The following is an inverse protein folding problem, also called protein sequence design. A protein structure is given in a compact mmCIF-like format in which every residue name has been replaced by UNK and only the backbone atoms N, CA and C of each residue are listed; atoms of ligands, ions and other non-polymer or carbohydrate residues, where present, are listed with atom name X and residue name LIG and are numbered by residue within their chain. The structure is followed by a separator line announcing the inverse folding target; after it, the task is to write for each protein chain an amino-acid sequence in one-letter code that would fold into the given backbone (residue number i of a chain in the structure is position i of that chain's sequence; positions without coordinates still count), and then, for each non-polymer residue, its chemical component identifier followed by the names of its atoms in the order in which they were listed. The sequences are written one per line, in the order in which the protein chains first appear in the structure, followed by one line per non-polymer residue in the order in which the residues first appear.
data_IF_551277808833
#
_entry.id   IF_551277808833
#
_cell.length_a   1.000
_cell.length_b   1.000
_cell.length_c   1.000
_cell.angle_alpha   90.00
_cell.angle_beta   90.00
_cell.angle_gamma   90.00
#
_symmetry.space_group_name_H-M   'P 1'
#
loop_
_entity.id
_entity.type
_entity.pdbx_description
1 polymer ?
#
# COMPACT_ATOMS: atom_id res chain seq x y z
N UNK A 1 9.62 -9.73 -16.22
CA UNK A 1 8.55 -9.22 -16.08
C UNK A 1 7.96 -9.00 -14.49
N UNK A 2 7.91 -8.11 -14.05
CA UNK A 2 7.61 -8.23 -12.35
C UNK A 2 6.21 -8.35 -11.94
N UNK A 3 5.78 -9.06 -10.48
CA UNK A 3 4.36 -8.96 -9.84
C UNK A 3 4.53 -6.90 -9.67
N UNK A 4 3.44 -6.86 -10.03
CA UNK A 4 2.81 -5.42 -9.85
C UNK A 4 1.45 -4.86 -9.40
N UNK A 5 1.76 -3.88 -8.87
CA UNK A 5 0.24 -3.03 -8.36
C UNK A 5 -0.25 -1.67 -8.89
N UNK A 6 -1.54 -1.78 -9.56
CA UNK A 6 -1.42 -0.51 -9.94
C UNK A 6 -2.79 0.32 -8.71
N UNK A 7 -2.40 1.91 -8.75
CA UNK A 7 -3.68 2.53 -8.31
C UNK A 7 -3.57 3.74 -9.59
N UNK A 8 -4.87 4.72 -9.10
CA UNK A 8 -5.12 5.70 -9.75
C UNK A 8 -5.44 6.67 -8.85
N UNK A 9 -5.14 7.99 -8.62
CA UNK A 9 -6.11 8.88 -7.42
C UNK A 9 -6.27 9.63 -8.27
N UNK A 10 -7.87 10.20 -7.88
CA UNK A 10 -8.99 10.52 -9.11
C UNK A 10 -9.30 11.80 -8.49
N UNK A 11 -9.65 12.47 -7.20
CA UNK A 11 -9.56 13.71 -6.91
C UNK A 11 -8.63 13.79 -5.73
N UNK A 12 -7.07 14.76 -5.86
CA UNK A 12 -5.64 15.15 -5.26
C UNK A 12 -6.53 16.12 -3.96
N UNK A 13 -7.65 16.70 -4.19
CA UNK A 13 -8.34 17.75 -2.94
C UNK A 13 -8.60 16.49 -2.26
N UNK A 14 -9.74 15.78 -2.13
CA UNK A 14 -9.94 14.02 -1.08
C UNK A 14 -8.74 13.87 -0.92
N UNK A 15 -7.97 13.55 -1.74
CA UNK A 15 -6.87 12.49 -1.09
C UNK A 15 -5.99 13.12 -0.24
N UNK A 16 -5.65 14.36 -0.63
CA UNK A 16 -5.00 15.15 0.79
C UNK A 16 -5.53 14.86 1.79
N UNK A 17 -6.55 15.36 2.33
CA UNK A 17 -7.26 15.01 3.45
C UNK A 17 -6.90 13.83 4.10
N UNK A 18 -7.29 12.78 3.03
CA UNK A 18 -6.74 11.35 3.96
C UNK A 18 -5.29 10.96 4.12
N UNK A 19 -4.46 11.58 3.30
CA UNK A 19 -3.45 11.46 3.40
C UNK A 19 -2.50 11.45 4.77
N UNK A 20 -2.76 12.39 5.76
CA UNK A 20 -2.18 12.48 7.21
C UNK A 20 -2.39 11.04 7.63
N UNK A 21 -3.34 11.01 7.82
CA UNK A 21 -4.01 9.89 8.40
C UNK A 21 -3.35 8.30 7.78
N UNK A 22 -3.94 8.16 6.63
CA UNK A 22 -2.51 6.83 5.64
C UNK A 22 -0.83 7.10 6.08
N UNK A 23 -0.32 8.29 6.35
CA UNK A 23 0.58 8.26 6.84
C UNK A 23 1.37 7.70 8.09
N UNK A 24 0.60 8.18 8.99
CA UNK A 24 0.25 7.37 10.50
C UNK A 24 -0.07 6.35 10.54
N UNK A 25 -0.82 5.69 9.31
CA UNK A 25 -1.66 4.37 9.59
C UNK A 25 -0.10 3.62 9.10
N UNK A 26 0.26 3.40 8.19
CA UNK A 26 1.61 3.29 7.50
C UNK A 26 3.25 3.26 8.39
N UNK A 27 3.29 4.05 9.44
CA UNK A 27 3.90 3.68 10.42
C UNK A 27 3.92 2.49 11.44
N UNK A 28 2.55 2.65 11.47
CA UNK A 28 2.12 1.40 12.29
C UNK A 28 1.92 -0.04 11.59
N UNK A 29 1.63 0.21 10.48
CA UNK A 29 1.83 -1.51 9.21
C UNK A 29 3.25 -2.08 9.11
N UNK A 30 4.70 -0.66 8.81
CA UNK A 30 5.61 -0.66 9.01
C UNK A 30 6.14 -1.57 10.23
N UNK A 31 5.77 -0.39 11.89
CA UNK A 31 6.07 -1.51 13.05
C UNK A 31 5.91 -2.73 13.13
N UNK A 32 4.38 -3.05 12.47
CA UNK A 32 3.85 -4.53 13.16
C UNK A 32 3.52 -5.49 12.05
N UNK A 33 4.21 -5.09 10.60
CA UNK A 33 4.76 -6.06 9.51
C UNK A 33 5.65 -7.05 9.64
N UNK A 34 6.44 -7.30 10.48
CA UNK A 34 8.29 -7.54 10.85
C UNK A 34 8.97 -7.44 9.61
N UNK A 35 8.49 -6.71 8.89
CA UNK A 35 9.43 -6.30 7.60
C UNK A 35 10.36 -5.51 7.98
N UNK A 36 11.76 -5.32 7.06
CA UNK A 36 12.26 -4.55 7.00
C UNK A 36 12.57 -3.51 5.88
N UNK A 37 12.25 -2.33 6.02
CA UNK A 37 11.81 -1.05 5.04
C UNK A 37 12.76 0.22 5.46
N UNK A 38 13.15 0.32 4.32
CA UNK A 38 13.66 1.82 4.14
C UNK A 38 13.13 2.65 3.06
N UNK A 39 13.64 3.51 3.04
CA UNK A 39 13.43 4.95 1.42
C UNK A 39 13.61 4.38 0.53
N UNK A 40 14.08 5.40 -0.69
CA UNK A 40 14.15 4.68 -2.53
C UNK A 40 15.43 5.06 -1.78
N UNK A 41 16.69 5.40 -1.39
CA UNK A 41 18.15 5.10 -0.94
C UNK A 41 17.97 3.80 0.20
N UNK A 42 18.79 2.73 0.01
CA UNK A 42 18.75 1.70 0.83
C UNK A 42 19.40 2.32 2.39
N UNK A 43 20.39 2.92 2.17
CA UNK A 43 20.50 3.51 3.77
C UNK A 43 19.68 4.51 4.44
N UNK A 44 18.55 5.13 3.63
CA UNK A 44 17.71 6.32 4.25
C UNK A 44 16.24 5.45 4.92
N UNK A 45 15.77 6.16 6.11
CA UNK A 45 14.35 5.50 6.43
C UNK A 45 13.54 5.45 5.55
N UNK A 46 12.19 5.03 5.52
CA UNK A 46 11.28 5.58 4.79
C UNK A 46 10.64 6.37 5.06
N UNK A 47 10.42 7.27 3.94
CA UNK A 47 9.56 8.94 3.91
C UNK A 47 8.07 8.62 4.40
N UNK A 48 7.27 8.78 5.29
CA UNK A 48 6.44 9.01 6.00
C UNK A 48 6.52 10.75 6.38
N UNK A 49 5.83 11.24 4.91
CA UNK A 49 5.42 12.57 5.56
C UNK A 49 4.32 13.03 5.04
N UNK A 50 3.52 13.84 5.92
CA UNK A 50 2.26 14.30 5.24
C UNK A 50 1.79 15.34 4.51
N UNK A 51 3.04 16.11 4.02
CA UNK A 51 3.31 16.95 2.96
C UNK A 51 4.17 16.60 1.93
N UNK A 52 4.74 15.27 1.35
CA UNK A 52 5.29 15.14 0.69
C UNK A 52 4.79 13.71 0.33
N UNK A 53 4.41 12.85 1.09
CA UNK A 53 3.41 11.64 1.00
C UNK A 53 4.27 10.47 1.08
N UNK A 54 4.06 8.66 0.79
CA UNK A 54 5.20 7.72 1.14
C UNK A 54 5.74 7.36 0.18
N UNK A 55 6.77 7.37 0.72
CA UNK A 55 8.12 6.48 -0.44
C UNK A 55 9.09 5.33 0.22
N UNK A 56 8.65 4.01 -0.05
CA UNK A 56 9.48 2.56 1.09
C UNK A 56 9.92 1.76 -0.31
N UNK A 57 10.89 0.78 0.06
CA UNK A 57 11.60 -0.07 -0.57
C UNK A 57 11.50 -1.24 0.47
N UNK A 58 12.17 -2.77 0.08
CA UNK A 58 12.41 -3.38 1.11
C UNK A 58 13.91 -3.36 1.55
N UNK A 59 14.75 -2.97 3.08
CA UNK A 59 15.63 -3.22 3.20
C UNK A 59 16.36 -4.37 2.67
N UNK A 60 17.62 -4.45 2.26
CA UNK A 60 18.51 -5.65 1.99
C UNK A 60 17.64 -6.15 0.75
N UNK A 61 16.69 -6.64 0.19
CA UNK A 61 15.59 -7.18 -0.36
C UNK A 61 14.20 -6.13 -1.38
N UNK A 62 14.82 -5.24 -1.75
CA UNK A 62 14.04 -4.20 -2.59
C UNK A 62 13.59 -4.68 -4.11
N UNK A 63 12.80 -4.04 -4.53
CA UNK A 63 12.47 -4.19 -6.10
C UNK A 63 12.48 -2.64 -6.84
N UNK A 64 11.31 -2.66 -7.17
CA UNK A 64 10.88 -1.00 -7.44
C UNK A 64 10.48 -0.48 -6.26
N UNK A 65 11.07 1.32 -5.60
CA UNK A 65 10.23 1.71 -4.95
C UNK A 65 8.94 2.09 -4.74
N UNK A 66 8.25 1.69 -3.79
CA UNK A 66 6.92 2.18 -3.81
C UNK A 66 6.57 4.06 -3.48
N UNK A 67 6.09 4.51 -4.38
CA UNK A 67 5.63 5.83 -3.92
C UNK A 67 4.01 6.22 -3.97
N UNK A 68 3.35 6.81 -3.02
CA UNK A 68 2.41 7.57 -3.16
C UNK A 68 2.15 8.83 -3.25
N UNK A 69 2.07 9.60 -4.19
CA UNK A 69 2.33 10.58 -3.94
C UNK A 69 1.23 11.79 -4.10
N UNK A 70 1.08 13.24 -3.87
CA UNK A 70 -0.34 13.68 -3.23
C UNK A 70 -1.47 14.42 -4.79
N UNK A 71 -0.56 14.03 -6.12
CA UNK A 71 -1.37 14.72 -7.16
C UNK A 71 -2.06 13.36 -7.82
N UNK A 72 -3.50 13.79 -8.09
CA UNK A 72 -3.95 12.80 -8.83
C UNK A 72 -3.15 12.35 -10.24
N UNK A 73 -3.69 11.24 -10.73
CA UNK A 73 -2.67 10.14 -11.45
C UNK A 73 -2.83 8.80 -11.49
N UNK A 74 -2.41 8.54 -12.56
CA UNK A 74 -1.50 6.62 -12.59
C UNK A 74 -0.49 6.48 -11.83
N UNK A 75 -0.34 5.55 -11.02
CA UNK A 75 1.23 5.19 -10.74
C UNK A 75 1.38 3.60 -10.44
N UNK A 76 2.07 2.58 -10.58
CA UNK A 76 1.93 1.65 -10.05
C UNK A 76 3.77 1.15 -9.66
N UNK A 77 4.04 0.26 -9.07
CA UNK A 77 4.69 -0.43 -8.64
C UNK A 77 5.32 -2.32 -8.38
N UNK A 78 5.78 -2.25 -9.33
CA UNK A 78 6.88 -3.85 -9.13
C UNK A 78 7.31 -3.90 -7.57
N UNK A 79 6.99 -4.72 -6.81
CA UNK A 79 7.36 -5.82 -5.62
C UNK A 79 8.26 -6.41 -6.23
N UNK A 80 7.85 -7.75 -7.67
CA UNK A 80 8.60 -8.65 -7.37
C UNK A 80 8.17 -9.61 -6.37
N UNK A 81 7.32 -9.43 -5.52
CA UNK A 81 6.69 -10.57 -4.43
C UNK A 81 8.25 -10.61 -3.61
N UNK A 82 8.76 -9.71 -3.26
CA UNK A 82 9.53 -9.54 -2.55
C UNK A 82 9.19 -9.31 -0.58
N UNK A 83 9.53 -9.49 0.27
CA UNK A 83 9.23 -9.31 1.54
C UNK A 83 7.76 -8.14 1.38
N UNK A 84 8.90 -7.06 1.28
CA UNK A 84 8.12 -5.76 1.36
C UNK A 84 6.76 -5.61 0.64
N UNK A 85 6.49 -6.52 -0.07
CA UNK A 85 4.93 -6.24 -1.21
C UNK A 85 4.45 -6.61 0.19
N UNK A 86 3.87 -7.19 1.84
CA UNK A 86 3.00 -7.33 2.42
C UNK A 86 2.95 -6.12 2.76
N UNK A 87 3.67 -5.15 2.85
CA UNK A 87 3.43 -3.82 3.34
C UNK A 87 3.44 -2.71 2.32
N UNK A 88 3.17 -2.67 0.91
CA UNK A 88 3.16 -2.19 -0.29
C UNK A 88 1.38 -2.50 0.14
N UNK A 89 1.32 -3.75 0.16
CA UNK A 89 -0.09 -4.37 -0.22
C UNK A 89 -1.00 -3.74 1.12
N UNK A 90 -0.55 -4.05 2.23
CA UNK A 90 -1.21 -3.23 3.49
C UNK A 90 -1.55 -1.60 3.20
N UNK A 91 -0.45 -1.40 3.00
CA UNK A 91 -0.74 0.89 2.82
C UNK A 91 -1.56 0.86 1.83
N UNK A 92 -2.14 0.21 0.55
CA UNK A 92 -2.90 0.42 -0.81
C UNK A 92 -3.94 -0.30 0.02
N UNK A 93 -4.60 -1.42 1.02
CA UNK A 93 -5.64 -1.39 1.32
C UNK A 93 -6.05 -0.47 2.59
N UNK A 94 -5.02 -0.06 3.09
CA UNK A 94 -5.44 1.00 4.34
C UNK A 94 -6.10 2.70 3.55
N UNK A 95 -5.16 2.67 2.30
CA UNK A 95 -5.69 3.61 1.88
C UNK A 95 -6.88 3.87 0.89
N UNK A 96 -7.62 2.73 0.56
CA UNK A 96 -8.52 2.10 0.12
C UNK A 96 -9.90 2.68 1.12
N UNK A 97 -9.72 1.73 2.32
CA UNK A 97 -10.36 1.96 3.54
C UNK A 97 -10.39 3.74 4.15
N UNK A 98 -9.36 4.28 4.02
CA UNK A 98 -10.01 5.37 4.30
C UNK A 98 -10.66 6.74 2.79
N UNK A 99 -10.70 6.08 1.52
CA UNK A 99 -10.79 6.78 0.66
C UNK A 99 -11.41 5.75 -0.72
N UNK A 100 -12.47 5.24 -0.25
CA UNK A 100 -12.85 4.03 -1.63
C UNK A 100 -13.07 4.68 -2.52
N UNK A 101 -13.43 5.92 -3.14
CA UNK A 101 -13.94 6.36 -4.07
C UNK A 101 -13.18 7.19 -4.83
N UNK A 102 -11.64 7.75 -3.89
CA UNK A 102 -11.08 8.21 -4.60
C UNK A 102 -9.54 7.81 -5.03
N UNK A 103 -9.18 6.53 -4.59
CA UNK A 103 -8.08 5.48 -4.92
C UNK A 103 -8.79 4.18 -5.64
N UNK A 104 -8.56 4.29 -6.69
CA UNK A 104 -8.64 2.99 -7.34
C UNK A 104 -7.15 2.15 -7.78
N UNK A 105 -7.19 0.59 -7.22
CA UNK A 105 -6.33 -0.20 -6.72
C UNK A 105 -6.43 -1.14 -7.70
N UNK A 106 -5.36 -1.84 -8.57
CA UNK A 106 -5.26 -3.10 -8.93
C UNK A 106 -4.00 -3.73 -9.14
N UNK A 107 -4.39 -4.96 -9.18
CA UNK A 107 -3.43 -5.67 -8.38
C UNK A 107 -3.01 -7.11 -10.23
N UNK A 108 -1.72 -7.94 -10.26
CA UNK A 108 -1.58 -8.51 -11.22
C UNK A 108 -1.52 -10.06 -10.55
N UNK A 109 -2.06 -9.79 -8.80
CA UNK A 109 -2.42 -10.71 -7.88
C UNK A 109 -4.11 -10.93 -7.54
N UNK A 110 -4.09 -12.28 -7.20
CA UNK A 110 -5.80 -12.12 -6.75
C UNK A 110 -6.30 -12.13 -5.43
N UNK A 111 -7.42 -11.53 -5.13
CA UNK A 111 -7.67 -11.35 -3.84
C UNK A 111 -7.68 -12.43 -2.34
N UNK A 112 -7.65 -13.61 -3.12
CA UNK A 112 -7.39 -14.97 -1.99
C UNK A 112 -6.08 -15.40 -1.70
N UNK A 113 -5.26 -14.84 -2.84
CA UNK A 113 -3.23 -15.08 -2.93
C UNK A 113 -2.76 -14.83 -1.41
N UNK A 114 -2.10 -15.34 -1.33
CA UNK A 114 -1.12 -15.61 -0.17
C UNK A 114 -0.40 -13.61 0.42
N UNK A 115 -0.41 -13.16 -0.80
CA UNK A 115 0.41 -11.37 -0.56
C UNK A 115 -1.09 -11.25 0.36
N UNK A 116 -2.14 -10.81 -0.70
CA UNK A 116 -3.15 -10.18 -0.19
C UNK A 116 -3.99 -10.71 0.91
N UNK A 117 -4.31 -11.84 1.29
CA UNK A 117 -4.45 -12.55 2.63
C UNK A 117 -3.88 -12.19 4.02
N UNK A 118 -2.67 -12.15 3.45
CA UNK A 118 -1.60 -11.54 4.63
C UNK A 118 -1.55 -9.98 5.35
N UNK A 119 -1.92 -9.19 4.05
CA UNK A 119 -2.30 -8.05 3.68
C UNK A 119 -3.35 -7.48 4.91
N UNK A 120 -4.48 -8.36 4.44
CA UNK A 120 -5.72 -8.06 4.95
C UNK A 120 -5.66 -8.84 6.38
N UNK A 121 -5.05 -9.95 6.88
CA UNK A 121 -4.36 -10.57 8.22
C UNK A 121 -4.02 -8.83 9.29
N UNK A 122 -2.95 -8.42 8.90
CA UNK A 122 -2.21 -7.26 9.23
C UNK A 122 -2.78 -6.33 9.53
N UNK A 123 -3.47 -5.88 8.50
CA UNK A 123 -4.94 -4.87 8.43
C UNK A 123 -6.13 -5.32 9.82
N UNK A 124 -6.48 -6.21 9.59
CA UNK A 124 -7.48 -6.33 10.30
C UNK A 124 -6.80 -6.66 11.79
N UNK A 125 -5.87 -7.15 12.36
CA UNK A 125 -4.93 -6.88 13.59
C UNK A 125 -4.68 -5.86 14.07
N UNK A 126 -4.66 -4.38 12.86
CA UNK A 126 -4.26 -3.29 13.67
C UNK A 126 -5.53 -2.40 13.92
N UNK A 127 -6.56 -2.67 12.75
CA UNK A 127 -8.08 -1.98 13.34
C UNK A 127 -8.94 -3.23 12.89
N UNK A 128 -9.47 -3.65 14.01
CA UNK A 128 -10.16 -5.44 14.10
C UNK A 128 -11.84 -4.44 13.72
N UNK A 129 -12.68 -3.37 13.88
CA UNK A 129 -13.71 -3.27 13.78
C UNK A 129 -13.66 -2.55 12.58
N UNK A 130 -12.91 -2.62 11.64
CA UNK A 130 -13.00 -1.88 10.32
C UNK A 130 -12.70 -3.36 9.12
N UNK A 131 -14.12 -2.97 8.24
CA UNK A 131 -14.31 -4.62 7.64
C UNK A 131 -13.54 -4.33 6.29
N UNK A 132 -12.26 -5.17 5.85
CA UNK A 132 -11.48 -4.44 4.63
C UNK A 132 -11.91 -5.37 3.14
N UNK A 133 -12.33 -4.71 2.60
CA UNK A 133 -12.92 -5.59 1.01
C UNK A 133 -11.70 -5.08 0.24
N UNK A 134 -12.42 -6.15 -0.65
CA UNK A 134 -11.45 -5.81 -2.35
C UNK A 134 -11.92 -4.80 -3.35
N UNK A 135 -10.33 -3.83 -3.02
CA UNK A 135 -10.37 -3.09 -3.78
C UNK A 135 -10.86 -2.99 -5.02
N UNK A 136 -10.39 -4.13 -6.27
CA UNK A 136 -11.13 -4.03 -7.57
C UNK A 136 -12.50 -5.11 -7.89
N UNK A 137 -13.08 -5.49 -6.45
CA UNK A 137 -14.54 -6.05 -6.37
C UNK A 137 -14.42 -7.40 -6.45
N UNK A 138 -15.10 -8.13 -6.05
CA UNK A 138 -15.30 -9.48 -5.86
C UNK A 138 -15.45 -10.68 -7.11
N UNK A 139 -14.16 -10.81 -8.02
CA UNK A 139 -14.48 -11.56 -9.14
C UNK A 139 -14.44 -12.52 -7.93
N UNK A 140 -15.27 -13.20 -8.45
CA UNK A 140 -15.88 -14.97 -7.65
C UNK A 140 -14.54 -16.08 -8.25
N UNK A 141 -13.77 -16.76 -7.35
CA UNK A 141 -12.61 -17.64 -7.40
C UNK A 141 -13.44 -18.68 -8.82
N UNK A 142 -12.87 -17.81 -10.03
CA UNK A 142 -13.16 -18.86 -11.29
C UNK A 142 -11.64 -19.84 -11.34
#
# INVERSE_FOLDING_TARGET
MGYTHYWTIKDAASWRKCLPQLVDDSGLIIKHSGVAICGNDYDLPPMLDKDEGISINGKDDGFEPFCLALDEGFDFCKTGRRPYDLVVCAILLRAHQLAPKVLDIHSDGRWNEVGWRNARELINQLWPDEAVTCPWGDAPDE
#
